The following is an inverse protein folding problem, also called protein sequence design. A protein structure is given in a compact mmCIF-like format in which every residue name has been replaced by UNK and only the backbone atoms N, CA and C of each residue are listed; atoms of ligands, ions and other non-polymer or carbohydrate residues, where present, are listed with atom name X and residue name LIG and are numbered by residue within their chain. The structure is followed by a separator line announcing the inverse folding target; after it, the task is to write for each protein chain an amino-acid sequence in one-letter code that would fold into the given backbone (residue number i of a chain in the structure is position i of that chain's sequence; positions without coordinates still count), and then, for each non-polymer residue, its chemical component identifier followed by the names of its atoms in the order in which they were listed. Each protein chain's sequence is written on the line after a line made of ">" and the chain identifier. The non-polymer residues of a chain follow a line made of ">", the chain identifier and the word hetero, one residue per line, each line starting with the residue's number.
data_IF_184710939760
#
_entry.id   IF_184710939760
#
_cell.length_a   1.000
_cell.length_b   1.000
_cell.length_c   1.000
_cell.angle_alpha   90.00
_cell.angle_beta   90.00
_cell.angle_gamma   90.00
#
_symmetry.space_group_name_H-M   'P 1'
#
loop_
_entity.id
_entity.type
_entity.pdbx_description
1 polymer ?
#
# COMPACT_ATOMS: atom_id res chain seq x y z
N UNK A 1 35.90 -31.19 8.60
CA UNK A 1 35.45 -31.32 10.01
C UNK A 1 34.15 -30.33 10.47
N UNK A 2 33.44 -30.40 10.88
CA UNK A 2 32.28 -29.42 11.52
C UNK A 2 32.67 -28.46 12.85
N UNK A 3 32.74 -27.75 12.61
CA UNK A 3 32.79 -26.35 14.00
C UNK A 3 31.49 -25.66 13.80
N UNK A 4 30.56 -25.52 14.59
CA UNK A 4 29.97 -24.27 15.13
C UNK A 4 30.28 -23.50 16.32
N UNK A 5 30.01 -22.40 16.13
CA UNK A 5 30.68 -21.28 17.06
C UNK A 5 29.48 -20.42 17.24
N UNK A 6 28.94 -20.32 18.85
CA UNK A 6 28.08 -19.21 19.23
C UNK A 6 28.32 -18.20 19.82
N UNK A 7 28.43 -16.79 19.46
CA UNK A 7 28.53 -15.75 19.72
C UNK A 7 27.84 -15.36 21.28
N UNK A 8 28.72 -14.59 22.29
CA UNK A 8 27.93 -14.15 23.69
C UNK A 8 26.99 -13.19 23.11
N UNK A 9 26.53 -13.21 23.66
CA UNK A 9 24.93 -12.15 23.76
C UNK A 9 25.19 -10.68 24.34
N UNK A 10 24.78 -9.85 24.24
CA UNK A 10 25.02 -8.25 24.90
C UNK A 10 24.05 -7.77 25.77
N UNK A 11 24.00 -7.27 26.65
CA UNK A 11 22.93 -6.54 27.46
C UNK A 11 23.03 -5.10 27.04
N UNK A 12 22.06 -4.47 26.40
CA UNK A 12 22.58 -2.86 26.48
C UNK A 12 21.36 -2.18 27.67
N UNK A 13 21.37 -1.14 27.90
CA UNK A 13 20.68 -0.09 28.44
C UNK A 13 20.13 0.66 27.45
N UNK A 14 18.88 1.84 28.28
CA UNK A 14 18.20 2.30 27.54
C UNK A 14 18.55 2.89 26.45
N UNK A 15 20.26 3.37 26.57
CA UNK A 15 20.27 4.60 25.46
C UNK A 15 21.49 3.67 24.73
N UNK A 16 21.17 1.79 24.50
CA UNK A 16 22.18 1.11 23.71
C UNK A 16 23.40 0.71 24.27
N UNK A 17 23.55 1.23 25.31
CA UNK A 17 25.17 1.21 25.73
C UNK A 17 25.26 -0.14 26.48
N UNK A 18 26.53 -1.28 26.25
CA UNK A 18 26.52 -2.47 27.07
C UNK A 18 27.07 -2.15 28.21
N UNK A 19 26.20 -2.94 29.09
CA UNK A 19 26.15 -3.07 30.78
C UNK A 19 26.90 -3.72 31.30
N UNK A 20 28.39 -2.78 31.60
CA UNK A 20 29.71 -3.54 32.25
C UNK A 20 28.99 -4.74 33.24
N UNK A 21 29.52 -5.56 33.09
CA UNK A 21 29.73 -6.98 34.37
C UNK A 21 28.41 -7.38 33.98
N UNK A 22 27.53 -7.45 32.56
CA UNK A 22 26.13 -8.03 32.47
C UNK A 22 26.47 -8.92 31.17
N UNK A 23 26.96 -7.90 30.54
CA UNK A 23 27.00 -8.45 28.76
C UNK A 23 27.83 -9.30 28.62
N UNK A 24 27.63 -10.69 27.66
CA UNK A 24 28.69 -11.51 27.27
C UNK A 24 28.33 -12.96 27.98
N UNK A 25 26.82 -13.38 27.79
CA UNK A 25 25.80 -13.98 28.76
C UNK A 25 25.84 -14.98 27.31
N UNK A 26 26.51 -16.30 27.61
CA UNK A 26 26.64 -17.60 27.03
C UNK A 26 25.03 -18.29 26.77
N UNK A 27 24.06 -18.00 26.98
CA UNK A 27 22.24 -18.16 26.88
C UNK A 27 21.32 -17.27 27.66
N UNK A 28 20.56 -17.41 27.17
CA UNK A 28 19.39 -16.28 27.05
C UNK A 28 18.79 -16.24 28.81
N UNK A 29 18.83 -17.46 29.07
CA UNK A 29 18.71 -17.69 30.76
C UNK A 29 19.05 -17.16 31.69
N UNK A 30 20.74 -17.25 31.23
CA UNK A 30 22.02 -16.27 31.76
C UNK A 30 21.63 -14.91 31.95
N UNK A 31 20.85 -14.43 30.46
CA UNK A 31 21.32 -13.31 30.47
C UNK A 31 19.86 -12.26 31.57
N UNK A 32 18.68 -13.05 31.38
CA UNK A 32 17.69 -12.71 32.36
C UNK A 32 18.22 -12.64 33.41
N UNK A 33 18.65 -14.11 34.13
CA UNK A 33 19.11 -13.99 35.88
C UNK A 33 19.83 -12.26 36.23
N UNK A 34 20.79 -12.12 35.42
CA UNK A 34 21.81 -10.98 35.81
C UNK A 34 20.57 -9.57 35.53
N UNK A 35 20.17 -10.04 34.37
CA UNK A 35 18.95 -8.72 34.48
C UNK A 35 17.93 -8.14 35.44
N UNK A 36 17.78 -9.48 35.62
CA UNK A 36 16.65 -9.33 37.42
C UNK A 36 17.31 -8.47 38.66
N UNK A 37 18.60 -8.56 38.70
CA UNK A 37 19.98 -7.84 39.61
C UNK A 37 19.96 -6.28 39.56
N UNK A 38 19.26 -6.11 37.95
CA UNK A 38 19.59 -4.59 37.51
C UNK A 38 18.61 -3.44 38.46
N UNK A 39 18.57 -1.90 38.56
CA UNK A 39 17.46 -1.46 38.98
C UNK A 39 15.86 -1.51 38.18
N UNK A 40 14.98 -1.33 38.36
CA UNK A 40 13.71 -1.04 37.61
C UNK A 40 14.04 -0.08 36.37
N UNK A 41 14.30 -0.89 35.37
CA UNK A 41 14.40 -0.26 33.99
C UNK A 41 13.90 -0.69 32.82
N UNK A 42 14.22 -0.37 31.49
CA UNK A 42 14.16 -0.90 30.16
C UNK A 42 15.56 -1.31 29.93
N UNK A 43 15.37 -2.91 28.95
CA UNK A 43 16.85 -3.06 29.08
C UNK A 43 16.97 -4.27 27.42
N UNK A 44 17.97 -4.03 26.91
CA UNK A 44 17.62 -4.59 25.27
C UNK A 44 18.40 -5.87 25.13
N UNK A 45 18.36 -7.45 25.23
CA UNK A 45 19.01 -7.78 25.02
C UNK A 45 19.46 -8.07 22.85
N UNK A 46 20.62 -8.44 23.02
CA UNK A 46 20.84 -8.47 21.65
C UNK A 46 21.75 -9.25 21.09
N UNK A 47 21.19 -10.80 20.07
CA UNK A 47 21.83 -11.69 19.95
C UNK A 47 22.43 -11.53 18.29
N UNK A 48 23.48 -12.12 18.36
CA UNK A 48 24.94 -11.73 16.90
C UNK A 48 24.48 -12.98 15.99
N UNK A 49 24.92 -13.16 15.31
CA UNK A 49 24.11 -14.39 14.66
C UNK A 49 25.43 -15.75 14.96
N UNK A 50 24.60 -17.05 14.27
CA UNK A 50 25.90 -17.78 14.17
C UNK A 50 26.11 -18.42 12.97
N UNK A 51 27.55 -18.98 13.29
CA UNK A 51 28.61 -19.74 11.88
C UNK A 51 28.34 -20.84 12.12
N UNK A 52 28.18 -21.52 11.03
CA UNK A 52 28.48 -22.97 10.98
C UNK A 52 29.46 -23.18 10.19
N UNK A 53 30.86 -23.68 9.79
CA UNK A 53 32.13 -24.10 9.12
C UNK A 53 32.01 -25.62 8.97
N UNK A 54 32.04 -26.19 7.43
CA UNK A 54 31.81 -27.81 7.18
C UNK A 54 33.25 -27.59 5.73
N UNK A 55 34.33 -27.92 6.85
CA UNK A 55 35.39 -28.37 5.39
C UNK A 55 35.48 -29.63 5.20
N UNK A 56 36.00 -30.00 4.17
CA UNK A 56 36.17 -30.63 3.17
C UNK A 56 37.35 -30.88 2.22
N UNK A 57 38.27 -31.17 2.79
CA UNK A 57 39.80 -30.59 2.10
C UNK A 57 40.26 -31.46 0.60
N UNK A 58 40.23 -30.32 -0.62
CA UNK A 58 41.49 -31.55 -1.29
C UNK A 58 41.86 -29.78 -1.96
N UNK A 59 43.31 -30.04 -2.00
CA UNK A 59 44.48 -29.03 -2.84
C UNK A 59 44.36 -28.77 -4.13
N UNK A 60 44.15 -27.72 -4.69
CA UNK A 60 44.56 -27.41 -6.08
C UNK A 60 45.23 -26.29 -6.41
N UNK A 61 46.05 -25.64 -7.86
CA UNK A 61 47.29 -25.41 -8.16
C UNK A 61 46.56 -23.86 -8.18
N UNK A 62 47.42 -22.83 -8.43
CA UNK A 62 46.78 -21.11 -8.50
C UNK A 62 46.63 -20.93 -10.06
N UNK A 63 45.35 -19.96 -9.93
CA UNK A 63 44.74 -19.79 -11.38
C UNK A 63 45.53 -18.35 -11.41
N UNK A 64 45.90 -18.09 -13.01
CA UNK A 64 46.31 -16.99 -13.54
C UNK A 64 44.88 -15.76 -13.71
N UNK A 65 45.32 -14.31 -13.44
CA UNK A 65 44.85 -13.76 -13.12
C UNK A 65 43.82 -12.81 -14.28
N UNK A 66 42.13 -13.00 -13.81
CA UNK A 66 40.98 -12.52 -14.67
C UNK A 66 40.63 -11.92 -15.55
N UNK A 67 40.17 -11.50 -16.86
CA UNK A 67 40.24 -10.34 -17.03
C UNK A 67 39.07 -8.94 -16.32
N UNK A 68 39.21 -8.10 -16.22
CA UNK A 68 38.36 -7.01 -15.41
C UNK A 68 36.50 -7.16 -16.04
N UNK A 69 35.85 -7.15 -15.05
CA UNK A 69 34.76 -6.99 -15.86
C UNK A 69 34.00 -6.37 -16.71
N UNK A 70 33.56 -6.63 -17.43
CA UNK A 70 32.63 -5.19 -18.93
C UNK A 70 31.92 -4.90 -17.83
N UNK A 71 31.63 -3.22 -18.26
CA UNK A 71 30.33 -3.04 -17.55
C UNK A 71 28.85 -3.23 -17.87
N UNK A 72 28.35 -3.90 -16.78
CA UNK A 72 26.97 -4.18 -16.73
C UNK A 72 26.02 -2.87 -17.52
N UNK A 73 25.22 -3.56 -18.36
CA UNK A 73 24.15 -3.00 -19.44
C UNK A 73 23.48 -2.05 -18.62
N UNK A 74 23.68 -0.33 -18.82
CA UNK A 74 22.19 0.11 -18.42
C UNK A 74 21.07 0.10 -18.69
N UNK A 75 19.77 0.21 -17.49
CA UNK A 75 18.60 -0.94 -17.44
C UNK A 75 18.40 0.11 -18.82
N UNK A 76 17.87 -0.64 -19.79
CA UNK A 76 16.82 -0.06 -20.77
C UNK A 76 15.42 0.71 -20.37
N UNK A 77 15.30 1.61 -20.97
CA UNK A 77 14.37 2.80 -20.52
C UNK A 77 13.22 2.23 -20.69
N UNK A 78 12.15 2.22 -19.77
CA UNK A 78 10.95 1.94 -19.87
C UNK A 78 10.24 1.79 -21.36
N UNK A 79 9.23 1.14 -21.91
CA UNK A 79 8.74 1.95 -22.90
C UNK A 79 7.99 3.29 -22.91
N UNK A 80 8.35 3.89 -24.19
CA UNK A 80 7.73 4.60 -23.78
C UNK A 80 5.80 4.61 -24.06
N UNK A 81 4.98 5.54 -23.70
CA UNK A 81 3.45 4.98 -23.40
C UNK A 81 2.90 5.14 -25.22
N UNK A 82 2.27 3.75 -25.19
CA UNK A 82 1.72 3.48 -26.60
C UNK A 82 0.72 4.96 -26.92
N UNK A 83 0.88 5.66 -27.85
CA UNK A 83 0.06 6.54 -28.29
C UNK A 83 -1.21 6.12 -28.43
N UNK A 84 -2.41 6.35 -27.68
CA UNK A 84 -3.97 5.67 -27.89
C UNK A 84 -4.28 4.52 -26.76
N UNK A 85 -3.79 4.36 -26.21
CA UNK A 85 -4.06 3.68 -25.10
C UNK A 85 -4.27 4.09 -23.97
N UNK A 86 -4.51 5.56 -23.63
CA UNK A 86 -4.71 6.05 -22.73
C UNK A 86 -6.81 6.11 -22.56
N UNK A 87 -7.19 5.32 -21.56
CA UNK A 87 -8.72 5.07 -21.80
C UNK A 87 -9.29 6.24 -21.07
N UNK A 88 -8.67 6.63 -19.75
CA UNK A 88 -8.78 7.55 -19.11
C UNK A 88 -7.67 8.99 -18.53
N UNK A 89 -7.86 10.27 -18.67
CA UNK A 89 -6.97 10.75 -18.05
C UNK A 89 -7.60 12.08 -17.59
N UNK A 90 -7.38 12.88 -16.19
CA UNK A 90 -8.28 13.44 -16.01
C UNK A 90 -7.43 14.98 -16.32
N UNK A 91 -8.50 15.97 -16.99
CA UNK A 91 -7.46 17.04 -17.98
C UNK A 91 -7.24 18.75 -16.97
N UNK A 92 -7.26 18.07 -15.51
CA UNK A 92 -7.94 19.31 -14.60
C UNK A 92 -8.50 20.21 -14.56
N UNK A 93 -9.54 20.29 -15.52
CA UNK A 93 -10.57 20.98 -15.67
C UNK A 93 -12.12 20.73 -15.52
N UNK A 94 -12.19 19.61 -15.61
CA UNK A 94 -14.03 19.78 -15.04
C UNK A 94 -14.32 18.16 -14.27
N UNK A 95 -15.63 18.37 -13.06
CA UNK A 95 -15.27 17.57 -12.68
C UNK A 95 -17.08 17.55 -12.86
N UNK A 96 -17.44 17.95 -14.07
CA UNK A 96 -19.28 17.87 -14.80
C UNK A 96 -19.28 16.61 -14.94
N UNK A 97 -18.29 15.17 -15.20
CA UNK A 97 -18.57 13.89 -16.03
C UNK A 97 -18.27 13.07 -14.50
N UNK A 98 -18.05 13.40 -13.22
CA UNK A 98 -17.90 12.99 -11.98
C UNK A 98 -19.02 13.00 -11.16
N UNK A 99 -19.69 12.34 -11.08
CA UNK A 99 -20.77 12.31 -10.38
C UNK A 99 -20.42 12.29 -8.71
N UNK A 100 -20.71 12.73 -7.90
CA UNK A 100 -20.45 12.66 -5.98
C UNK A 100 -22.00 11.77 -6.01
N UNK A 101 -22.15 10.81 -6.01
CA UNK A 101 -23.51 10.01 -5.42
C UNK A 101 -23.35 10.82 -3.71
N UNK A 102 -24.02 11.05 -3.36
CA UNK A 102 -24.33 11.32 -2.01
C UNK A 102 -25.41 10.61 -2.03
N UNK A 103 -25.58 9.60 -0.39
CA UNK A 103 -26.89 9.32 0.11
C UNK A 103 -27.30 10.24 0.49
N UNK A 104 -28.50 10.69 0.61
CA UNK A 104 -29.24 11.64 1.68
C UNK A 104 -28.55 13.42 1.34
N UNK A 105 -28.58 13.92 0.28
CA UNK A 105 -28.45 15.24 0.31
C UNK A 105 -27.82 16.27 0.80
N UNK A 106 -26.32 15.65 0.91
CA UNK A 106 -25.27 16.51 1.73
C UNK A 106 -24.56 17.23 0.70
N UNK A 107 -24.92 17.65 -0.69
CA UNK A 107 -24.35 17.76 -1.47
C UNK A 107 -23.28 18.47 -1.73
N UNK A 108 -23.01 19.90 -1.40
CA UNK A 108 -22.40 21.08 -1.90
C UNK A 108 -20.83 21.09 -1.77
N UNK A 109 -20.17 20.83 -0.60
CA UNK A 109 -18.46 21.35 -0.13
C UNK A 109 -17.75 20.31 -0.46
N UNK A 110 -17.89 18.73 -0.77
CA UNK A 110 -17.17 17.70 -0.62
C UNK A 110 -16.12 17.79 -2.02
N UNK A 111 -16.74 17.85 -2.97
CA UNK A 111 -15.62 17.71 -4.52
C UNK A 111 -15.48 19.09 -4.88
N UNK A 112 -14.01 19.43 -4.70
CA UNK A 112 -13.50 20.82 -5.77
C UNK A 112 -12.37 20.14 -6.57
N UNK A 113 -11.67 21.15 -7.54
CA UNK A 113 -10.63 21.34 -8.14
C UNK A 113 -10.13 22.89 -7.34
N UNK A 114 -9.23 21.98 -6.84
CA UNK A 114 -7.99 23.08 -5.94
C UNK A 114 -6.60 23.00 -6.80
N UNK A 115 -5.64 24.05 -6.64
CA UNK A 115 -4.29 24.02 -6.58
C UNK A 115 -3.88 22.93 -5.53
N UNK A 116 -2.37 21.82 -6.30
CA UNK A 116 -2.18 21.34 -5.22
C UNK A 116 -1.32 22.38 -4.01
N UNK A 117 -1.69 21.33 -3.08
CA UNK A 117 -1.07 22.08 -2.01
C UNK A 117 0.51 22.22 -1.52
N UNK A 118 1.17 21.21 -2.74
CA UNK A 118 2.74 21.39 -2.51
C UNK A 118 3.46 22.08 -3.65
N UNK A 119 2.58 21.97 -4.86
CA UNK A 119 3.27 22.43 -6.37
C UNK A 119 2.41 23.34 -6.99
N UNK A 120 2.21 24.60 -6.29
CA UNK A 120 1.23 25.82 -7.20
C UNK A 120 1.19 26.03 -8.77
N UNK A 121 -0.51 25.62 -9.22
CA UNK A 121 -0.10 25.81 -10.63
C UNK A 121 -0.66 24.49 -10.93
N UNK A 122 -0.16 22.91 -10.04
CA UNK A 122 -0.70 22.23 -10.62
C UNK A 122 -2.37 21.91 -9.93
N UNK A 123 -3.44 21.38 -10.82
CA UNK A 123 -4.76 20.87 -10.18
C UNK A 123 -4.60 19.71 -9.82
N UNK A 124 -5.88 19.47 -8.55
CA UNK A 124 -5.69 18.60 -7.51
C UNK A 124 -7.48 18.26 -7.47
N UNK A 125 -7.97 17.24 -7.55
CA UNK A 125 -9.35 16.87 -6.91
C UNK A 125 -9.35 16.85 -5.41
N UNK A 126 -9.49 17.60 -4.83
CA UNK A 126 -9.93 17.52 -3.36
C UNK A 126 -11.39 17.14 -3.09
N UNK A 127 -11.01 15.85 -2.47
CA UNK A 127 -12.55 15.09 -1.58
C UNK A 127 -11.89 15.80 0.09
N UNK A 128 -13.22 16.28 0.37
CA UNK A 128 -13.55 16.69 1.91
C UNK A 128 -14.74 16.14 2.38
N UNK A 129 -14.39 15.65 3.85
CA UNK A 129 -15.24 14.58 4.35
C UNK A 129 -15.40 15.86 6.03
N UNK A 130 -16.32 16.51 6.17
CA UNK A 130 -16.43 16.63 7.29
C UNK A 130 -17.86 16.13 8.38
N UNK A 131 -17.12 15.16 9.03
CA UNK A 131 -17.90 14.63 10.12
C UNK A 131 -18.24 15.31 11.39
N UNK A 132 -19.54 15.89 11.67
CA UNK A 132 -19.78 16.51 13.44
C UNK A 132 -19.95 14.71 14.42
N UNK A 133 -19.84 15.65 15.61
CA UNK A 133 -19.99 14.25 16.44
C UNK A 133 -21.28 13.92 16.68
N UNK A 134 -21.23 13.12 17.21
CA UNK A 134 -23.19 12.20 17.41
C UNK A 134 -23.73 12.66 16.32
N UNK A 135 -23.18 12.56 14.81
CA UNK A 135 -24.41 12.12 13.29
C UNK A 135 -24.77 11.17 13.73
N UNK A 136 -25.71 10.60 13.59
CA UNK A 136 -26.54 9.51 13.31
C UNK A 136 -25.90 8.17 12.04
N UNK A 137 -24.53 7.96 12.42
CA UNK A 137 -23.80 7.09 11.29
C UNK A 137 -24.36 5.40 11.04
N UNK A 138 -26.39 5.37 11.00
CA UNK A 138 -26.88 4.91 10.38
C UNK A 138 -27.13 4.90 8.82
N UNK A 139 -26.32 6.14 8.21
CA UNK A 139 -25.72 6.63 7.08
C UNK A 139 -24.52 6.29 6.07
N UNK A 140 -24.22 5.64 5.14
CA UNK A 140 -23.01 5.70 4.21
C UNK A 140 -22.49 7.21 3.89
N UNK A 141 -21.62 7.29 4.57
CA UNK A 141 -20.66 8.74 4.22
C UNK A 141 -19.52 8.39 2.90
N UNK A 142 -19.85 8.80 1.66
CA UNK A 142 -18.65 9.18 0.87
C UNK A 142 -18.73 10.03 -0.46
N UNK A 143 -17.31 10.57 -0.13
CA UNK A 143 -17.00 10.92 -1.45
C UNK A 143 -15.79 10.65 -2.12
N UNK A 144 -16.92 10.43 -3.71
CA UNK A 144 -16.06 9.42 -4.52
C UNK A 144 -16.32 10.29 -5.73
N UNK A 145 -15.14 10.41 -6.55
CA UNK A 145 -14.88 10.45 -7.89
C UNK A 145 -15.21 9.04 -9.06
N UNK A 146 -16.65 8.77 -9.58
CA UNK A 146 -16.57 7.82 -10.45
C UNK A 146 -15.92 7.76 -11.82
N UNK A 147 -15.54 7.35 -12.76
CA UNK A 147 -14.99 7.72 -13.94
C UNK A 147 -16.85 7.63 -14.90
N UNK A 148 -16.59 8.80 -15.67
CA UNK A 148 -17.58 8.77 -16.50
C UNK A 148 -18.60 7.47 -17.53
N UNK A 149 -19.54 6.58 -16.80
CA UNK A 149 -20.28 5.50 -17.98
C UNK A 149 -19.57 4.39 -17.00
N UNK A 150 -18.46 3.79 -16.29
CA UNK A 150 -18.04 3.23 -15.61
C UNK A 150 -16.61 2.65 -16.92
N UNK A 151 -15.58 2.02 -15.98
CA UNK A 151 -14.87 1.16 -16.91
C UNK A 151 -15.07 0.09 -17.40
N UNK A 152 -15.13 -0.09 -18.86
CA UNK A 152 -15.00 -1.22 -19.22
C UNK A 152 -13.35 -2.42 -19.07
N UNK A 153 -13.62 -2.76 -17.87
CA UNK A 153 -12.48 -3.71 -18.34
C UNK A 153 -12.42 -5.22 -19.24
N UNK A 154 -11.93 -5.33 -20.34
CA UNK A 154 -12.30 -6.49 -21.13
C UNK A 154 -11.86 -7.96 -20.57
N UNK A 155 -12.27 -8.76 -20.57
CA UNK A 155 -11.44 -10.28 -20.43
C UNK A 155 -10.43 -10.47 -21.12
N UNK A 156 -9.22 -10.79 -20.32
CA UNK A 156 -8.23 -11.27 -20.87
C UNK A 156 -7.06 -9.92 -21.27
N UNK A 157 -7.81 -8.80 -20.69
CA UNK A 157 -6.74 -7.49 -20.98
C UNK A 157 -6.05 -6.98 -19.97
N UNK A 158 -4.69 -6.26 -19.93
CA UNK A 158 -4.26 -6.27 -19.22
C UNK A 158 -4.12 -4.19 -18.70
N UNK A 159 -4.30 -3.60 -17.72
CA UNK A 159 -4.71 -2.55 -17.03
C UNK A 159 -3.81 -1.78 -16.52
N UNK A 160 -2.95 -0.49 -16.71
CA UNK A 160 -2.39 0.07 -15.66
C UNK A 160 -3.17 1.26 -15.22
N UNK A 161 -3.34 1.59 -13.88
CA UNK A 161 -4.32 2.12 -13.54
C UNK A 161 -2.74 3.47 -12.26
N UNK A 162 -2.68 4.14 -12.54
CA UNK A 162 -1.90 5.02 -12.22
C UNK A 162 -2.38 6.46 -11.23
N UNK A 163 -2.16 6.41 -9.81
CA UNK A 163 -2.49 8.29 -9.66
C UNK A 163 -1.84 7.93 -8.51
N UNK A 164 -1.43 9.86 -7.81
CA UNK A 164 -0.82 10.30 -7.06
C UNK A 164 -2.27 10.97 -6.25
N UNK A 165 -1.76 10.61 -5.16
CA UNK A 165 -2.53 11.04 -3.54
C UNK A 165 -1.86 11.96 -2.69
N UNK A 166 -2.82 12.77 -2.18
CA UNK A 166 -1.87 13.78 -0.72
C UNK A 166 -2.53 13.58 -0.16
N UNK A 167 -2.32 13.26 1.61
CA UNK A 167 -3.43 13.28 2.65
C UNK A 167 -2.62 14.33 3.47
N UNK A 168 -2.96 15.76 3.96
CA UNK A 168 -2.47 16.31 4.96
C UNK A 168 -2.38 16.15 6.21
N UNK A 169 -1.17 16.45 6.81
CA UNK A 169 -0.46 16.09 8.11
C UNK A 169 -1.14 16.63 9.48
N UNK A 170 -2.04 15.52 9.95
CA UNK A 170 -2.85 15.42 11.18
C UNK A 170 -4.32 14.42 11.01
N UNK A 171 -4.50 13.97 9.90
CA UNK A 171 -5.45 12.96 9.89
C UNK A 171 -5.17 11.33 10.30
N UNK A 172 -6.30 11.37 11.15
CA UNK A 172 -6.39 9.79 11.81
C UNK A 172 -7.50 9.17 10.81
N UNK A 173 -6.87 8.93 9.76
CA UNK A 173 -8.32 8.91 8.57
C UNK A 173 -7.85 7.47 8.53
N UNK A 174 -9.41 7.03 7.91
CA UNK A 174 -9.67 5.83 6.92
C UNK A 174 -10.12 6.70 5.40
N UNK A 175 -9.31 6.89 4.40
CA UNK A 175 -9.04 6.85 3.03
C UNK A 175 -9.94 5.32 2.72
N UNK A 176 -10.50 5.16 1.26
CA UNK A 176 -11.16 4.15 0.93
C UNK A 176 -11.10 4.40 -0.24
N UNK A 177 -9.59 3.49 -1.21
CA UNK A 177 -9.51 3.45 -2.66
C UNK A 177 -9.80 2.39 -2.84
N UNK A 178 -11.29 2.14 -3.97
CA UNK A 178 -11.70 1.08 -4.28
C UNK A 178 -12.74 1.21 -5.80
N UNK A 179 -12.36 0.30 -6.32
CA UNK A 179 -12.69 -0.03 -7.76
C UNK A 179 -14.63 -1.41 -6.97
N UNK A 180 -15.45 -1.08 -7.77
CA UNK A 180 -17.11 -1.46 -7.56
C UNK A 180 -17.97 -2.15 -8.69
N UNK A 181 -18.47 -2.73 -8.35
CA UNK A 181 -19.46 -3.61 -9.32
C UNK A 181 -20.54 -2.31 -9.15
N UNK A 182 -21.16 -1.55 -10.55
CA UNK A 182 -22.21 -1.27 -10.82
C UNK A 182 -23.25 -2.28 -10.48
N UNK A 183 -24.39 -1.28 -9.94
CA UNK A 183 -25.75 -1.78 -9.12
C UNK A 183 -25.85 -2.83 -8.00
N UNK A 184 -24.26 -3.06 -7.39
CA UNK A 184 -24.21 -3.73 -6.34
C UNK A 184 -24.25 -2.56 -4.73
N UNK A 185 -25.13 -2.15 -3.94
CA UNK A 185 -25.02 -1.82 -2.78
C UNK A 185 -24.45 -1.90 -1.77
N UNK A 186 -23.77 -3.43 -1.93
CA UNK A 186 -23.13 -3.89 -1.43
C UNK A 186 -21.50 -4.75 -1.45
N UNK A 187 -21.08 -4.63 -3.08
CA UNK A 187 -20.20 -5.36 -3.37
C UNK A 187 -19.20 -4.46 -3.78
N UNK A 188 -18.43 -3.80 -3.00
CA UNK A 188 -17.24 -3.28 -3.35
C UNK A 188 -15.75 -4.13 -3.05
N UNK A 189 -15.70 -4.71 -4.30
CA UNK A 189 -14.74 -5.73 -4.57
C UNK A 189 -15.11 -6.70 -4.20
N UNK A 190 -16.41 -6.63 -3.55
CA UNK A 190 -16.95 -8.59 -2.77
C UNK A 190 -16.93 -9.33 -3.94
N UNK A 191 -16.07 -10.27 -3.66
CA UNK A 191 -16.30 -11.77 -4.51
C UNK A 191 -15.32 -11.91 -5.25
N UNK A 192 -14.11 -11.85 -5.39
CA UNK A 192 -13.36 -13.17 -6.18
C UNK A 192 -13.65 -14.47 -5.65
N UNK A 193 -14.33 -15.22 -6.20
CA UNK A 193 -15.05 -16.59 -5.44
C UNK A 193 -15.21 -16.71 -4.41
N UNK A 194 -16.20 -16.39 -3.72
CA UNK A 194 -17.00 -16.87 -2.10
C UNK A 194 -16.43 -16.07 -0.51
N UNK A 195 -15.80 -14.65 -0.83
CA UNK A 195 -16.10 -13.85 -0.02
C UNK A 195 -15.03 -12.77 0.35
N UNK A 196 -13.76 -12.55 -0.33
CA UNK A 196 -13.15 -11.05 -0.26
C UNK A 196 -12.78 -10.11 -1.32
N UNK A 197 -12.39 -9.17 -0.10
CA UNK A 197 -12.65 -7.93 -0.68
C UNK A 197 -11.08 -7.29 -1.19
N UNK A 198 -10.99 -7.13 -2.87
CA UNK A 198 -9.84 -5.99 -2.96
C UNK A 198 -9.90 -4.39 -3.03
N UNK A 199 -9.13 -3.85 -1.55
CA UNK A 199 -9.42 -2.89 -1.12
C UNK A 199 -8.39 -2.04 -0.42
N UNK A 200 -7.61 -0.90 -1.02
CA UNK A 200 -6.69 -0.04 -0.39
C UNK A 200 -7.28 0.92 0.80
N UNK A 201 -7.01 0.39 1.76
CA UNK A 201 -7.06 1.32 3.37
C UNK A 201 -5.97 1.86 3.77
N UNK A 202 -6.43 2.78 3.80
CA UNK A 202 -5.17 3.62 4.92
C UNK A 202 -5.82 3.47 6.35
N UNK A 203 -5.19 3.04 7.15
CA UNK A 203 -4.82 3.06 8.60
C UNK A 203 -3.89 3.20 9.66
N UNK A 204 -3.95 4.17 10.38
CA UNK A 204 -2.96 5.08 11.13
C UNK A 204 -1.29 5.04 10.61
N UNK A 205 -1.11 5.69 9.54
CA UNK A 205 -0.25 5.57 8.67
C UNK A 205 0.06 4.69 7.58
N UNK A 206 -0.48 3.52 7.40
CA UNK A 206 -0.35 2.34 6.56
C UNK A 206 -1.27 2.18 5.47
N UNK A 207 -0.85 1.84 4.44
CA UNK A 207 -2.06 1.14 3.61
C UNK A 207 -1.88 -0.23 3.85
N UNK A 208 -3.32 -0.67 4.14
CA UNK A 208 -3.52 -2.27 4.18
C UNK A 208 -4.20 -2.71 3.26
N UNK A 209 -4.00 -3.37 2.04
CA UNK A 209 -4.59 -4.45 1.00
C UNK A 209 -4.96 -5.35 1.91
N UNK A 210 -6.83 -5.39 1.90
CA UNK A 210 -7.68 -6.57 1.69
C UNK A 210 -7.03 -7.15 0.25
N UNK A 211 -6.93 -8.69 -0.25
CA UNK A 211 -6.85 -8.78 -1.64
C UNK A 211 -7.42 -10.60 -1.69
N UNK A 212 -8.77 -10.71 -0.83
CA UNK A 212 -9.07 -11.96 -0.56
C UNK A 212 -9.93 -11.90 0.38
N UNK A 213 -10.18 -13.15 0.84
CA UNK A 213 -11.93 -13.49 2.41
C UNK A 213 -10.42 -12.64 3.88
N UNK A 214 -9.43 -13.04 3.83
CA UNK A 214 -9.10 -13.05 5.00
C UNK A 214 -7.73 -12.15 5.02
N UNK A 215 -7.26 -11.58 4.20
CA UNK A 215 -5.65 -11.36 3.91
C UNK A 215 -5.45 -9.62 4.01
N UNK A 216 -5.32 -9.00 5.26
CA UNK A 216 -4.67 -7.87 5.44
C UNK A 216 -3.25 -7.40 5.61
N UNK A 217 -2.48 -7.34 4.12
CA UNK A 217 -1.42 -7.56 4.40
C UNK A 217 -1.11 -5.88 4.45
N UNK A 218 -0.06 -5.19 5.26
CA UNK A 218 0.51 -3.70 5.21
C UNK A 218 1.14 -4.00 3.56
N UNK A 219 0.68 -3.21 2.92
CA UNK A 219 1.70 -2.51 1.43
C UNK A 219 2.46 -1.65 1.49
N UNK A 220 2.75 -0.47 2.63
CA UNK A 220 3.48 0.23 2.55
C UNK A 220 3.37 1.30 3.70
N UNK A 221 4.05 2.16 3.96
CA UNK A 221 4.06 3.70 4.38
C UNK A 221 3.59 4.74 3.82
N UNK A 222 2.65 5.23 3.85
CA UNK A 222 2.35 6.75 3.00
C UNK A 222 3.43 7.76 3.80
N UNK A 223 3.42 8.68 2.75
CA UNK A 223 3.95 10.07 3.43
C UNK A 223 2.57 11.11 3.71
N UNK A 224 2.59 11.25 4.88
CA UNK A 224 1.64 12.28 5.06
C UNK A 224 2.15 13.60 4.48
N UNK A 225 1.46 15.07 4.33
CA UNK A 225 1.79 16.08 3.64
C UNK A 225 2.89 15.61 2.57
N UNK A 226 2.79 14.61 1.75
CA UNK A 226 3.37 14.49 0.57
C UNK A 226 2.52 13.48 -0.11
N UNK A 227 2.81 13.90 -1.78
CA UNK A 227 2.06 13.25 -2.79
C UNK A 227 2.95 11.84 -2.61
N UNK A 228 2.09 10.70 -2.47
CA UNK A 228 2.39 9.33 -2.56
C UNK A 228 1.40 8.76 -4.23
N UNK A 229 2.56 8.10 -5.06
CA UNK A 229 2.20 7.51 -6.31
C UNK A 229 1.90 6.12 -6.14
N UNK A 230 0.83 5.76 -6.84
CA UNK A 230 0.26 4.76 -6.68
C UNK A 230 0.12 3.81 -8.04
N UNK A 231 0.49 2.94 -8.31
CA UNK A 231 0.47 1.83 -9.48
C UNK A 231 0.02 0.76 -9.06
N UNK A 232 -1.41 0.06 -10.29
CA UNK A 232 -1.91 -1.09 -10.29
C UNK A 232 -1.80 -1.47 -11.77
N UNK A 233 -1.18 -2.45 -11.54
CA UNK A 233 -1.22 -3.31 -12.89
C UNK A 233 -1.86 -4.80 -12.70
N UNK A 234 -3.15 -4.75 -13.71
CA UNK A 234 -4.31 -5.42 -13.77
C UNK A 234 -4.24 -6.65 -14.71
N UNK A 235 -4.54 -7.65 -14.80
CA UNK A 235 -5.02 -8.64 -15.88
C UNK A 235 -6.08 -8.85 -15.32
N UNK A 236 -6.94 -8.36 -15.96
CA UNK A 236 -8.76 -8.62 -15.45
C UNK A 236 -8.84 -10.33 -16.87
N UNK A 237 -9.32 -11.38 -15.80
CA UNK A 237 -9.78 -12.36 -16.64
C UNK A 237 -10.90 -13.34 -15.71
N UNK A 238 -11.61 -14.33 -16.35
CA UNK A 238 -12.14 -15.13 -16.12
C UNK A 238 -11.55 -16.51 -15.86
N UNK A 239 -10.54 -16.49 -16.05
CA UNK A 239 -10.17 -18.12 -16.25
C UNK A 239 -8.89 -18.54 -15.79
N UNK A 240 -8.54 -17.88 -14.76
CA UNK A 240 -7.85 -17.51 -13.55
C UNK A 240 -6.26 -18.02 -13.97
N UNK A 241 -6.29 -17.15 -14.86
CA UNK A 241 -4.55 -16.35 -15.54
C UNK A 241 -4.70 -14.88 -14.95
N UNK A 242 -6.04 -14.26 -14.48
CA UNK A 242 -5.66 -12.84 -14.00
C UNK A 242 -4.29 -12.78 -12.86
N UNK A 243 -4.01 -11.60 -12.87
CA UNK A 243 -2.92 -11.16 -12.10
C UNK A 243 -3.12 -9.34 -11.09
N UNK A 244 -2.41 -9.63 -9.94
CA UNK A 244 -2.59 -7.90 -9.46
C UNK A 244 -1.35 -7.63 -8.90
N UNK A 245 -1.03 -6.28 -9.11
CA UNK A 245 0.27 -5.90 -9.10
C UNK A 245 0.40 -4.65 -8.12
N UNK A 246 0.68 -4.13 -7.40
CA UNK A 246 0.76 -2.91 -7.04
C UNK A 246 2.19 -2.63 -6.49
N UNK A 247 2.11 -1.09 -6.86
CA UNK A 247 3.24 -0.43 -6.60
C UNK A 247 2.71 0.73 -5.34
N UNK A 248 3.65 0.93 -4.64
CA UNK A 248 3.44 2.70 -3.34
C UNK A 248 5.24 3.34 -3.49
N UNK A 249 5.08 3.99 -4.06
CA UNK A 249 6.56 4.89 -4.02
C UNK A 249 7.68 4.04 -4.04
N UNK A 250 7.40 2.92 -4.80
CA UNK A 250 8.51 2.08 -5.42
C UNK A 250 8.60 1.63 -6.57
N UNK A 251 10.17 1.52 -6.96
CA UNK A 251 10.14 0.63 -8.87
C UNK A 251 9.94 -0.58 -8.43
N UNK A 252 9.71 -1.62 -7.56
CA UNK A 252 8.95 -2.85 -7.42
C UNK A 252 7.87 -2.88 -6.94
N UNK A 253 7.06 -4.07 -6.96
CA UNK A 253 5.94 -4.20 -6.88
C UNK A 253 5.50 -4.36 -4.52
N UNK A 254 5.06 -3.50 -4.19
CA UNK A 254 4.90 -4.18 -2.83
C UNK A 254 4.15 -5.32 -2.62
N UNK A 255 2.95 -5.53 -3.52
CA UNK A 255 2.33 -6.52 -3.67
C UNK A 255 1.98 -7.37 -4.61
N UNK A 256 2.11 -8.55 -5.16
CA UNK A 256 1.69 -9.05 -6.45
C UNK A 256 1.08 -10.24 -6.07
N UNK A 257 0.19 -10.65 -6.78
CA UNK A 257 -0.18 -12.26 -6.92
C UNK A 257 -1.10 -12.16 -8.42
N UNK A 258 -1.04 -13.67 -8.56
CA UNK A 258 -1.10 -14.10 -9.76
C UNK A 258 -1.91 -15.27 -9.56
N UNK A 259 -2.83 -16.11 -10.66
CA UNK A 259 -3.63 -16.81 -10.52
C UNK A 259 -4.97 -16.69 -10.45
N UNK A 260 -5.28 -15.76 -10.33
CA UNK A 260 -6.85 -14.88 -10.15
C UNK A 260 -7.39 -14.59 -10.58
N UNK A 261 -8.85 -15.13 -10.43
CA UNK A 261 -10.28 -14.52 -11.54
C UNK A 261 -10.67 -13.01 -11.07
N UNK A 262 -10.26 -12.71 -11.72
CA UNK A 262 -10.57 -10.76 -11.36
C UNK A 262 -11.85 -9.92 -11.84
N UNK A 263 -12.71 -11.11 -12.74
CA UNK A 263 -13.75 -11.11 -13.18
C UNK A 263 -14.83 -12.23 -13.20
N UNK A 264 -16.00 -11.94 -12.80
CA UNK A 264 -17.30 -12.56 -12.53
C UNK A 264 -18.39 -12.34 -13.39
N UNK A 265 -18.29 -12.51 -15.03
CA UNK A 265 -19.07 -12.18 -15.73
C UNK A 265 -18.92 -11.39 -17.12
N UNK A 266 -19.87 -10.71 -17.51
CA UNK A 266 -19.87 -9.36 -18.30
C UNK A 266 -19.69 -8.12 -17.59
N UNK A 267 -19.61 -8.52 -16.33
CA UNK A 267 -19.95 -6.69 -14.99
C UNK A 267 -18.82 -5.98 -15.52
N UNK A 268 -20.09 -4.76 -15.66
CA UNK A 268 -18.59 -3.68 -15.80
C UNK A 268 -18.17 -3.52 -14.59
N UNK A 269 -16.62 -2.92 -14.35
CA UNK A 269 -15.98 -2.32 -13.44
C UNK A 269 -16.20 -0.63 -13.60
N UNK A 270 -16.80 -0.17 -11.64
CA UNK A 270 -16.52 1.38 -11.77
C UNK A 270 -15.50 1.40 -11.05
N UNK A 271 -14.24 2.29 -11.48
CA UNK A 271 -13.64 2.85 -11.05
C UNK A 271 -13.88 3.77 -10.30
N UNK A 272 -13.72 3.92 -8.37
CA UNK A 272 -14.13 4.69 -8.07
C UNK A 272 -12.79 5.57 -6.82
N UNK A 273 -12.66 6.61 -6.58
CA UNK A 273 -11.14 7.19 -6.06
C UNK A 273 -12.18 8.36 -4.87
N UNK A 274 -11.77 8.13 -4.02
CA UNK A 274 -12.05 9.58 -2.65
C UNK A 274 -11.91 8.72 -1.59
N UNK A 275 -13.22 9.44 -0.58
CA UNK A 275 -12.90 9.24 0.74
C UNK A 275 -14.04 8.15 1.20
N UNK A 276 -14.29 7.43 1.64
CA UNK A 276 -15.09 6.42 2.36
C UNK A 276 -15.23 6.02 3.64
N UNK A 277 -15.95 6.77 4.13
CA UNK A 277 -16.31 5.95 5.76
C UNK A 277 -17.41 5.20 6.18
N UNK A 278 -17.16 4.26 5.82
CA UNK A 278 -18.49 2.41 6.49
C UNK A 278 -18.82 3.20 8.01
N UNK A 279 -20.08 2.06 7.59
CA UNK A 279 -21.07 2.66 8.45
C UNK A 279 -20.93 2.06 10.42
N UNK A 280 -19.69 1.28 10.65
CA UNK A 280 -19.58 0.67 11.82
C UNK A 280 -18.22 1.51 12.03
N UNK A 281 -17.84 2.60 11.38
CA UNK A 281 -16.67 3.31 12.08
C UNK A 281 -17.35 4.29 13.35
N UNK A 282 -17.07 3.48 14.60
CA UNK A 282 -17.40 4.59 15.82
C UNK A 282 -16.45 6.07 15.78
N UNK A 283 -16.41 7.06 15.29
CA UNK A 283 -15.54 8.21 15.19
C UNK A 283 -15.89 8.56 16.59
N UNK A 284 -15.32 8.89 17.76
CA UNK A 284 -15.12 9.15 19.19
C UNK A 284 -14.66 11.15 19.01
N UNK A 285 -14.42 11.02 17.63
CA UNK A 285 -14.42 12.84 17.90
C UNK A 285 -14.47 13.07 16.41
N UNK A 286 -14.57 14.74 16.07
CA UNK A 286 -15.27 15.73 14.80
C UNK A 286 -13.87 15.71 14.02
N UNK A 287 -13.86 15.34 13.11
CA UNK A 287 -12.63 15.07 12.14
C UNK A 287 -13.17 15.64 10.72
N UNK A 288 -11.95 16.32 10.03
CA UNK A 288 -11.99 16.20 9.11
C UNK A 288 -11.05 15.73 8.10
N UNK A 289 -11.55 14.94 6.98
CA UNK A 289 -10.71 14.43 6.28
C UNK A 289 -10.80 15.47 4.55
N UNK A 290 -9.34 14.91 4.43
CA UNK A 290 -9.12 15.64 3.35
C UNK A 290 -8.11 14.94 2.06
N UNK A 291 -8.53 14.32 1.40
CA UNK A 291 -7.93 13.62 -0.09
C UNK A 291 -7.31 14.10 -1.18
N UNK A 292 -6.70 14.86 -1.75
CA UNK A 292 -6.51 15.13 -2.88
C UNK A 292 -5.57 14.22 -4.01
N UNK A 293 -6.27 14.07 -5.19
CA UNK A 293 -6.01 13.46 -6.13
C UNK A 293 -5.67 13.99 -7.79
N UNK A 294 -4.88 13.05 -8.25
CA UNK A 294 -4.61 13.29 -9.54
C UNK A 294 -4.34 12.06 -10.33
N UNK A 295 -4.97 11.24 -11.54
CA UNK A 295 -5.39 10.50 -12.21
C UNK A 295 -5.12 9.89 -13.84
N UNK A 296 -4.28 9.21 -13.93
CA UNK A 296 -4.24 8.40 -15.47
C UNK A 296 -4.23 7.02 -15.60
N UNK A 297 -5.61 5.80 -16.49
CA UNK A 297 -5.99 4.82 -16.62
C UNK A 297 -5.27 4.88 -18.03
N UNK A 298 -4.62 3.30 -18.60
CA UNK A 298 -4.10 3.09 -19.53
C UNK A 298 -4.30 1.71 -19.96
N UNK A 299 -4.47 1.10 -21.18
CA UNK A 299 -4.72 -0.40 -21.31
C UNK A 299 -3.21 -0.69 -21.73
N UNK A 300 -2.34 -2.01 -21.29
CA UNK A 300 -1.33 -2.00 -21.83
C UNK A 300 -1.11 -3.21 -23.38
#
# INVERSE_FOLDING_TARGET
>A
MIEITRPLMTLLDEFGEPIEGVSKSASEVEAMEKASRLPDGTYYLTRPNAKIVVDRGVEEPAPEPEPEPEPEPEPEPDPAPIPGNTIFEWDGQTLSQWRSELPNGHEAEALSVVDDPVNPGRKAIQTRQDLAWGQDQNGKYRVEIKAPNGIFLEDGKEYVLEWETFMADNENNRALIAMDKPNCSHCQFHNMDVTGTSQIHYRAGNYVGNFGMYGSGNLGKINLGAWDKIKIHVKVSTKGDGFCKIWLNSAEPVYSKTGQNLKTGDSRLNYKLGVYCGPNEWVNVTYRRQLYTAMKIRQV
#
